data_IF_857425903878
#
_entry.id   IF_857425903878
#
_cell.length_a   1.000
_cell.length_b   1.000
_cell.length_c   1.000
_cell.angle_alpha   90.00
_cell.angle_beta   90.00
_cell.angle_gamma   90.00
#
_symmetry.space_group_name_H-M   'P 1'
#
loop_
_entity.id
_entity.type
_entity.pdbx_description
1 polymer ?
#
# COMPACT_ATOMS: atom_id res chain seq x y z
N UNK A 1 9.38 22.64 -1.54
CA UNK A 1 8.67 22.82 -2.65
C UNK A 1 7.32 21.84 -3.52
N UNK A 2 6.27 22.06 -3.43
CA UNK A 2 5.26 21.33 -3.79
C UNK A 2 5.08 21.23 -5.44
N UNK A 3 5.33 20.21 -6.12
CA UNK A 3 4.64 20.21 -7.57
C UNK A 3 3.64 18.94 -7.96
N UNK A 4 2.97 19.13 -8.55
CA UNK A 4 1.95 18.36 -8.90
C UNK A 4 1.89 17.45 -10.33
N UNK A 5 1.90 16.22 -10.26
CA UNK A 5 2.33 15.21 -11.38
C UNK A 5 1.06 14.50 -11.80
N UNK A 6 1.25 14.14 -12.84
CA UNK A 6 -0.03 13.39 -13.50
C UNK A 6 -0.78 12.84 -12.94
N UNK A 7 -1.91 12.42 -12.62
CA UNK A 7 -2.56 11.36 -11.85
C UNK A 7 -2.78 9.92 -13.20
N UNK A 8 -2.58 8.71 -12.93
CA UNK A 8 -2.47 7.69 -13.84
C UNK A 8 -4.09 7.24 -13.76
N UNK A 9 -5.14 7.87 -12.92
CA UNK A 9 -6.66 7.56 -12.92
C UNK A 9 -6.73 6.80 -12.98
N UNK A 10 -6.28 5.45 -12.01
CA UNK A 10 -6.86 3.96 -12.14
C UNK A 10 -7.99 4.19 -10.92
N UNK A 11 -9.45 3.42 -12.17
CA UNK A 11 -10.55 3.25 -11.34
C UNK A 11 -10.97 2.01 -10.67
N UNK A 12 -11.17 1.68 -9.70
CA UNK A 12 -11.29 0.59 -9.12
C UNK A 12 -13.00 0.37 -9.06
N UNK A 13 -13.47 -1.14 -9.75
CA UNK A 13 -14.94 -1.15 -10.14
C UNK A 13 -16.12 -1.51 -8.56
N UNK A 14 -16.79 -1.74 -8.32
CA UNK A 14 -17.58 -2.24 -7.87
C UNK A 14 -17.73 -3.87 -7.15
N UNK A 15 -17.37 -5.15 -8.47
CA UNK A 15 -16.97 -6.25 -8.81
C UNK A 15 -15.92 -6.33 -9.06
N UNK A 16 -14.86 -7.12 -8.53
CA UNK A 16 -13.82 -7.29 -8.74
C UNK A 16 -13.20 -7.62 -10.01
N UNK A 17 -14.30 -8.60 -10.64
CA UNK A 17 -13.55 -9.21 -11.75
C UNK A 17 -13.79 -8.21 -12.92
N UNK A 18 -13.65 -7.06 -12.66
CA UNK A 18 -14.28 -6.22 -13.86
C UNK A 18 -12.78 -5.12 -13.88
N UNK A 19 -12.39 -5.55 -13.06
CA UNK A 19 -11.07 -5.00 -12.66
C UNK A 19 -9.58 -5.23 -13.82
N UNK A 20 -9.80 -6.54 -14.12
CA UNK A 20 -9.00 -6.95 -15.02
C UNK A 20 -8.97 -6.21 -16.34
N UNK A 21 -10.24 -6.27 -16.93
CA UNK A 21 -10.16 -5.51 -18.16
C UNK A 21 -10.12 -3.50 -18.39
N UNK A 22 -10.63 -3.23 -16.74
CA UNK A 22 -10.04 -2.11 -17.32
C UNK A 22 -8.87 -1.65 -16.83
N UNK A 23 -7.76 -2.48 -16.25
CA UNK A 23 -6.26 -2.12 -16.09
C UNK A 23 -5.65 -2.33 -17.72
N UNK A 24 -6.35 -3.34 -18.46
CA UNK A 24 -5.90 -3.21 -19.72
C UNK A 24 -6.42 -2.28 -20.16
N UNK A 25 -7.33 -2.21 -20.51
CA UNK A 25 -7.59 -0.70 -21.25
C UNK A 25 -7.29 0.87 -20.63
N UNK A 26 -6.79 0.55 -19.43
CA UNK A 26 -6.02 1.99 -18.89
C UNK A 26 -4.68 2.13 -19.16
N UNK A 27 -3.46 1.15 -20.13
CA UNK A 27 -2.38 0.88 -20.03
C UNK A 27 -2.00 1.94 -21.10
N UNK A 28 -2.83 2.04 -22.26
CA UNK A 28 -2.24 3.47 -23.05
C UNK A 28 -2.64 4.75 -22.25
N UNK A 29 -3.44 4.99 -21.56
CA UNK A 29 -3.48 5.86 -20.59
C UNK A 29 -2.09 6.33 -19.48
N UNK A 30 -1.94 5.38 -18.93
CA UNK A 30 -0.88 5.08 -18.22
C UNK A 30 0.61 5.06 -18.59
N UNK A 31 0.38 4.89 -19.59
CA UNK A 31 2.13 5.07 -20.56
C UNK A 31 2.14 6.80 -20.94
N UNK A 32 0.83 7.04 -21.63
CA UNK A 32 1.14 8.86 -21.67
C UNK A 32 0.96 9.60 -20.41
N UNK A 33 0.53 9.60 -19.43
CA UNK A 33 0.40 10.03 -17.94
C UNK A 33 1.86 9.74 -17.72
N UNK A 34 2.35 8.47 -17.84
CA UNK A 34 4.32 8.78 -17.61
C UNK A 34 5.32 9.65 -18.24
N UNK A 35 4.91 9.41 -19.77
CA UNK A 35 5.70 10.70 -20.66
C UNK A 35 5.28 12.04 -20.48
N UNK A 36 4.64 12.28 -20.13
CA UNK A 36 3.95 13.49 -19.48
C UNK A 36 4.53 13.95 -18.18
N UNK A 37 4.65 13.08 -17.03
CA UNK A 37 5.35 13.39 -15.77
C UNK A 37 6.82 13.19 -16.23
N UNK A 38 7.47 12.42 -17.40
CA UNK A 38 8.85 12.26 -17.83
C UNK A 38 9.10 14.04 -17.62
N UNK A 39 8.19 14.68 -18.65
CA UNK A 39 8.52 15.87 -19.27
C UNK A 39 8.49 16.64 -18.17
N UNK A 40 7.65 16.99 -17.68
CA UNK A 40 7.58 17.89 -16.01
C UNK A 40 8.64 17.68 -15.00
N UNK A 41 9.09 16.42 -14.59
CA UNK A 41 9.79 15.90 -13.94
C UNK A 41 11.35 16.61 -14.62
N UNK A 42 11.71 16.84 -15.59
CA UNK A 42 12.68 17.18 -16.08
C UNK A 42 12.64 18.32 -16.33
N UNK A 43 11.69 19.14 -15.94
CA UNK A 43 11.20 20.86 -16.35
C UNK A 43 12.37 20.90 -14.90
N UNK A 44 11.49 20.15 -13.75
CA UNK A 44 11.48 20.30 -12.20
C UNK A 44 13.29 20.59 -11.85
N UNK A 45 13.75 19.61 -12.59
CA UNK A 45 15.05 19.01 -12.22
C UNK A 45 16.10 20.48 -12.66
N UNK A 46 15.90 21.07 -14.08
CA UNK A 46 16.20 22.13 -14.04
C UNK A 46 15.93 23.55 -13.22
N UNK A 47 14.94 23.97 -13.07
CA UNK A 47 14.39 25.20 -12.43
C UNK A 47 14.58 24.58 -10.90
N UNK A 48 14.84 24.01 -10.44
CA UNK A 48 15.07 23.49 -8.65
C UNK A 48 16.58 22.50 -8.82
N UNK A 49 17.50 22.91 -9.89
CA UNK A 49 18.71 22.20 -9.61
C UNK A 49 18.44 20.90 -9.25
N UNK A 50 17.78 19.58 -9.24
CA UNK A 50 17.88 18.59 -8.60
C UNK A 50 18.64 17.55 -8.97
N UNK A 51 19.46 17.13 -8.06
CA UNK A 51 20.81 16.34 -8.35
C UNK A 51 20.37 14.69 -8.04
N UNK A 52 19.24 14.22 -7.20
CA UNK A 52 18.86 12.90 -7.65
C UNK A 52 17.25 12.98 -7.19
N UNK A 53 16.29 11.84 -7.82
CA UNK A 53 15.75 11.47 -7.91
C UNK A 53 15.24 10.13 -6.93
N UNK A 54 14.35 9.85 -6.31
CA UNK A 54 13.79 9.15 -5.35
C UNK A 54 12.22 8.62 -5.79
N UNK A 55 11.54 8.05 -6.27
CA UNK A 55 10.35 7.56 -7.33
C UNK A 55 9.84 6.48 -6.82
N UNK A 56 8.74 6.84 -5.44
CA UNK A 56 7.74 6.07 -4.54
C UNK A 56 7.00 5.69 -5.98
N UNK A 57 7.27 4.45 -6.32
CA UNK A 57 6.19 3.78 -7.64
C UNK A 57 5.65 4.22 -8.56
N UNK A 58 6.27 5.57 -8.97
CA UNK A 58 5.80 6.17 -10.13
C UNK A 58 6.45 6.36 -11.60
N UNK A 59 6.04 5.50 -12.73
CA UNK A 59 7.04 5.07 -13.50
C UNK A 59 7.66 5.79 -14.66
N UNK A 60 7.14 7.82 -14.18
CA UNK A 60 7.92 8.48 -15.06
C UNK A 60 8.53 9.23 -14.64
N UNK A 61 8.60 9.46 -12.99
CA UNK A 61 9.69 10.37 -12.68
C UNK A 61 11.11 9.40 -12.17
N UNK A 62 11.77 9.49 -13.72
CA UNK A 62 13.41 8.97 -13.46
C UNK A 62 14.21 10.31 -14.69
N UNK A 63 15.36 10.33 -14.56
CA UNK A 63 16.00 10.76 -15.84
C UNK A 63 17.20 10.28 -15.73
N UNK A 64 18.10 10.39 -17.40
CA UNK A 64 19.23 9.89 -17.97
C UNK A 64 20.05 10.73 -17.42
N UNK A 65 19.60 11.84 -16.98
CA UNK A 65 21.42 12.93 -16.55
C UNK A 65 21.52 12.80 -15.39
N UNK A 66 20.76 12.34 -14.41
CA UNK A 66 21.02 12.56 -12.69
C UNK A 66 20.39 11.29 -12.27
N UNK A 67 21.31 10.67 -11.14
CA UNK A 67 20.58 9.52 -10.24
C UNK A 67 18.86 9.62 -10.29
N UNK A 68 18.64 8.35 -10.58
CA UNK A 68 17.25 7.63 -10.18
C UNK A 68 17.30 6.38 -9.66
N UNK A 69 16.33 6.27 -8.78
CA UNK A 69 15.83 5.63 -7.41
C UNK A 69 14.25 5.30 -7.65
N UNK A 70 14.47 3.83 -7.99
CA UNK A 70 12.38 3.59 -8.05
C UNK A 70 12.40 2.87 -6.75
N UNK A 71 11.65 3.16 -5.91
CA UNK A 71 11.06 2.44 -4.73
C UNK A 71 9.89 1.54 -4.72
N UNK A 72 9.43 -0.03 -4.56
CA UNK A 72 8.86 -0.47 -4.57
C UNK A 72 9.10 -1.87 -3.87
N UNK A 73 7.87 -2.58 -3.51
CA UNK A 73 7.57 -3.73 -2.95
C UNK A 73 7.11 -4.90 -4.18
N UNK A 74 6.82 -4.41 -5.57
CA UNK A 74 6.83 -5.42 -6.42
C UNK A 74 7.66 -5.43 -7.45
N UNK A 75 8.21 -6.04 -7.92
CA UNK A 75 8.72 -6.67 -9.32
C UNK A 75 8.49 -7.09 -10.00
N UNK A 76 7.35 -7.95 -9.72
CA UNK A 76 5.92 -8.80 -10.22
C UNK A 76 4.93 -8.13 -9.85
N UNK A 77 3.96 -8.00 -11.51
CA UNK A 77 2.71 -7.31 -10.93
C UNK A 77 1.94 -8.59 -11.21
N UNK A 78 0.89 -9.03 -10.11
CA UNK A 78 -0.08 -9.90 -10.04
C UNK A 78 -1.25 -9.39 -10.82
N UNK A 79 -1.43 -10.28 -11.72
CA UNK A 79 -2.85 -9.65 -12.75
C UNK A 79 -3.40 -10.97 -13.43
N UNK A 80 -3.35 -12.04 -12.99
CA UNK A 80 -3.48 -13.35 -13.23
C UNK A 80 -3.52 -14.19 -14.21
N UNK A 81 -3.77 -14.10 -15.31
CA UNK A 81 -3.44 -15.01 -16.17
C UNK A 81 -2.35 -13.89 -17.03
N UNK A 82 -2.99 -12.66 -17.42
CA UNK A 82 -1.57 -11.74 -17.39
C UNK A 82 -0.39 -11.16 -16.65
N UNK A 83 0.04 -11.85 -15.73
CA UNK A 83 1.23 -11.94 -14.80
C UNK A 83 2.16 -11.58 -15.40
N UNK A 84 2.62 -12.70 -16.51
CA UNK A 84 3.55 -12.91 -16.80
C UNK A 84 4.00 -11.23 -17.94
N UNK A 85 3.40 -10.88 -18.68
CA UNK A 85 3.44 -9.98 -19.75
C UNK A 85 3.62 -8.64 -18.85
N UNK A 86 2.81 -8.21 -17.50
CA UNK A 86 2.71 -7.17 -17.11
C UNK A 86 3.53 -6.70 -15.95
N UNK A 87 4.44 -8.13 -15.58
CA UNK A 87 5.56 -8.21 -14.63
C UNK A 87 6.47 -7.35 -15.58
N UNK A 88 6.60 -8.54 -16.97
CA UNK A 88 7.92 -8.12 -18.10
C UNK A 88 7.68 -6.37 -18.16
N UNK A 89 6.76 -5.73 -18.72
CA UNK A 89 6.19 -4.09 -19.07
C UNK A 89 6.78 -4.01 -17.51
N UNK A 90 6.35 -4.22 -16.27
CA UNK A 90 6.86 -3.23 -15.53
C UNK A 90 8.42 -3.50 -14.76
N UNK A 91 9.05 -4.78 -15.17
CA UNK A 91 10.40 -4.61 -15.18
C UNK A 91 11.08 -3.86 -15.66
N UNK A 92 10.93 -3.87 -17.24
CA UNK A 92 11.01 -2.37 -18.13
C UNK A 92 10.99 -1.78 -17.56
N UNK A 93 10.00 -1.08 -17.14
CA UNK A 93 10.23 0.38 -16.48
C UNK A 93 11.24 0.30 -15.61
N UNK A 94 11.35 -0.33 -14.40
CA UNK A 94 12.11 -0.37 -13.62
C UNK A 94 14.15 -0.50 -13.66
N UNK A 95 13.69 -1.16 -15.21
CA UNK A 95 15.41 -1.11 -15.74
C UNK A 95 15.41 0.24 -16.09
N UNK A 96 14.94 1.41 -16.59
CA UNK A 96 14.93 2.86 -16.63
C UNK A 96 15.61 3.76 -15.97
N UNK A 97 15.51 3.35 -14.32
CA UNK A 97 16.02 3.93 -12.99
C UNK A 97 18.17 3.35 -12.92
N UNK A 98 18.61 4.01 -12.31
CA UNK A 98 19.93 3.72 -11.62
C UNK A 98 20.02 2.66 -10.87
N UNK A 99 18.95 2.39 -9.62
CA UNK A 99 18.78 1.32 -9.05
C UNK A 99 16.99 1.49 -8.30
N UNK A 100 16.50 0.34 -7.97
CA UNK A 100 15.65 -0.33 -7.33
C UNK A 100 15.77 -0.90 -6.35
N UNK A 101 14.93 0.06 -5.16
CA UNK A 101 15.01 -0.28 -3.97
C UNK A 101 13.89 -0.96 -3.68
N UNK A 102 13.65 -2.14 -3.08
CA UNK A 102 12.79 -3.54 -2.48
C UNK A 102 12.68 -2.89 -1.28
N UNK A 103 11.56 -2.91 -0.35
CA UNK A 103 10.98 -3.01 0.53
C UNK A 103 11.01 -3.92 1.47
N UNK A 104 11.99 -4.70 1.36
CA UNK A 104 11.62 -6.10 1.80
C UNK A 104 13.40 -6.50 2.20
N UNK A 105 13.15 -7.66 2.72
CA UNK A 105 14.46 -8.51 3.15
C UNK A 105 14.96 -9.54 2.36
N UNK A 106 16.39 -9.36 1.71
CA UNK A 106 16.42 -10.84 0.32
C UNK A 106 16.61 -12.10 1.55
N UNK A 107 15.72 -12.97 0.96
CA UNK A 107 15.99 -14.44 1.00
C UNK A 107 14.76 -14.58 1.70
N UNK A 108 14.83 -16.11 2.15
CA UNK A 108 13.62 -16.39 2.61
C UNK A 108 12.65 -15.75 3.89
N UNK A 109 12.90 -15.12 4.38
CA UNK A 109 12.38 -14.76 5.62
C UNK A 109 11.52 -13.30 5.17
N UNK A 110 11.27 -12.63 3.58
CA UNK A 110 10.90 -12.09 3.50
C UNK A 110 9.13 -11.99 3.56
N UNK A 111 8.72 -10.67 3.08
CA UNK A 111 6.93 -10.00 3.24
C UNK A 111 6.25 -10.47 1.88
N UNK A 112 7.25 -9.99 1.14
CA UNK A 112 6.37 -9.56 -0.73
C UNK A 112 6.06 -10.98 -1.16
N UNK A 113 7.08 -12.44 -0.92
CA UNK A 113 7.20 -13.68 -1.45
C UNK A 113 7.27 -12.87 -3.26
N UNK A 114 7.11 -13.80 -3.96
CA UNK A 114 6.85 -13.49 -5.54
C UNK A 114 7.15 -12.31 -5.82
N UNK A 115 5.73 -11.41 -5.14
CA UNK A 115 5.90 -9.51 -5.62
C UNK A 115 7.02 -9.57 -6.06
N UNK A 116 7.60 -9.19 -4.79
CA UNK A 116 9.07 -8.49 -4.26
C UNK A 116 10.17 -9.39 -4.71
N UNK A 117 10.05 -10.37 -4.92
CA UNK A 117 11.53 -11.49 -5.59
C UNK A 117 11.36 -12.15 -7.20
N UNK A 118 12.55 -12.31 -7.39
CA UNK A 118 12.51 -12.36 -8.94
C UNK A 118 13.43 -14.17 -8.95
N UNK A 119 13.04 -14.84 -9.45
CA UNK A 119 13.96 -16.18 -9.48
C UNK A 119 15.23 -15.89 -10.29
N UNK A 120 16.01 -14.79 -10.41
CA UNK A 120 16.59 -14.40 -10.73
C UNK A 120 17.45 -12.78 -10.29
N UNK A 121 19.11 -13.40 -10.44
CA UNK A 121 19.25 -11.79 -9.74
C UNK A 121 19.46 -10.57 -10.70
N UNK A 122 19.37 -9.87 -10.01
CA UNK A 122 19.25 -7.85 -11.15
C UNK A 122 20.08 -7.36 -10.83
N UNK A 123 21.42 -6.68 -11.77
CA UNK A 123 22.29 -6.18 -10.47
C UNK A 123 21.94 -4.98 -10.31
N UNK A 124 21.05 -3.74 -10.74
CA UNK A 124 20.28 -2.73 -10.08
C UNK A 124 19.58 -2.71 -8.81
N UNK A 125 18.81 -4.46 -8.36
CA UNK A 125 17.93 -4.46 -7.57
C UNK A 125 18.59 -4.30 -6.14
N UNK A 126 18.54 -3.59 -5.12
CA UNK A 126 18.50 -3.49 -3.68
C UNK A 126 17.37 -3.78 -2.99
N UNK A 127 17.32 -5.06 -1.79
CA UNK A 127 17.07 -4.72 -1.00
C UNK A 127 17.40 -3.96 0.65
N UNK A 128 16.08 -3.05 0.63
CA UNK A 128 16.79 -1.95 1.76
C UNK A 128 16.14 -2.48 3.12
N UNK A 129 15.24 -3.69 3.03
CA UNK A 129 14.72 -3.93 4.55
C UNK A 129 13.29 -3.60 4.44
N UNK A 130 12.53 -3.64 5.68
CA UNK A 130 11.41 -3.35 5.90
C UNK A 130 11.21 -1.67 6.28
N UNK A 131 10.47 -1.38 5.51
CA UNK A 131 10.37 0.10 6.80
C UNK A 131 9.00 0.38 7.01
N UNK A 132 9.57 0.73 8.15
CA UNK A 132 8.19 1.15 9.06
C UNK A 132 8.32 2.48 9.55
N UNK A 133 7.77 3.26 10.08
CA UNK A 133 7.83 4.35 11.13
C UNK A 133 7.09 4.39 12.26
N UNK A 134 6.79 3.40 13.17
CA UNK A 134 6.42 3.02 14.01
C UNK A 134 7.75 1.91 14.72
N UNK A 135 7.52 2.24 16.12
CA UNK A 135 8.52 1.48 16.79
C UNK A 135 7.34 0.40 17.65
N UNK A 136 8.05 -0.84 17.99
CA UNK A 136 7.71 -1.66 18.87
C UNK A 136 7.69 -1.26 20.45
N UNK A 137 6.89 -1.14 21.18
CA UNK A 137 6.94 -0.56 22.50
C UNK A 137 5.96 -1.75 23.36
N UNK A 138 6.58 -1.64 24.77
CA UNK A 138 5.96 -2.42 25.69
C UNK A 138 4.62 -1.45 26.13
N UNK A 139 3.61 -1.79 26.08
CA UNK A 139 2.44 -1.12 26.54
C UNK A 139 1.89 -2.13 26.51
N UNK A 140 0.43 -1.91 28.16
CA UNK A 140 -0.69 -2.43 28.24
C UNK A 140 -1.73 -2.41 27.11
N UNK A 141 -2.17 -3.61 27.53
CA UNK A 141 -2.91 -4.42 26.03
C UNK A 141 -4.34 -3.56 26.62
N UNK A 142 -5.15 -2.86 26.04
CA UNK A 142 -5.99 -2.09 25.94
C UNK A 142 -7.51 -2.42 25.02
N UNK A 143 -6.84 -2.81 24.06
CA UNK A 143 -7.71 -3.61 23.24
C UNK A 143 -7.88 -4.99 22.77
N UNK A 144 -8.67 -5.52 22.65
CA UNK A 144 -8.99 -6.94 22.34
C UNK A 144 -8.72 -7.11 20.78
N UNK A 145 -9.54 -6.22 20.10
CA UNK A 145 -8.96 -5.92 18.58
C UNK A 145 -9.35 -4.54 18.19
N UNK A 146 -7.97 -4.37 17.02
CA UNK A 146 -7.79 -3.31 16.52
C UNK A 146 -8.62 -3.48 14.77
N UNK A 147 -9.57 -2.75 14.66
CA UNK A 147 -10.12 -2.58 13.29
C UNK A 147 -9.48 -1.47 12.39
N UNK A 148 -8.62 -1.56 11.62
CA UNK A 148 -8.08 -0.41 10.81
C UNK A 148 -8.24 -0.71 9.39
N UNK A 149 -9.64 0.03 8.75
CA UNK A 149 -10.22 0.21 7.57
C UNK A 149 -9.06 1.38 6.77
N UNK A 150 -9.25 1.03 5.28
CA UNK A 150 -8.52 2.05 4.52
C UNK A 150 -8.34 1.10 3.32
N UNK A 151 -8.03 2.09 2.29
CA UNK A 151 -8.23 1.82 0.50
C UNK A 151 -9.18 2.75 0.11
N UNK A 152 -9.47 2.25 -1.24
CA UNK A 152 -10.70 3.17 -1.89
C UNK A 152 -12.11 3.12 -1.74
N UNK A 153 -12.86 3.78 -1.84
CA UNK A 153 -14.60 3.55 -1.84
C UNK A 153 -14.69 2.74 -3.62
N UNK A 154 -15.88 2.61 -3.28
CA UNK A 154 -16.68 1.96 -2.42
C UNK A 154 -16.26 0.68 -1.60
N UNK A 155 -14.97 0.09 -1.92
CA UNK A 155 -14.55 -1.24 -1.10
C UNK A 155 -14.46 -0.66 0.41
N UNK A 156 -14.21 0.44 0.96
CA UNK A 156 -13.32 0.39 2.28
C UNK A 156 -15.06 0.65 2.80
N UNK A 157 -15.99 1.09 2.58
CA UNK A 157 -17.67 1.26 3.29
C UNK A 157 -17.93 0.22 3.27
N UNK A 158 -18.01 -0.94 1.89
CA UNK A 158 -18.80 -1.72 1.87
C UNK A 158 -18.11 -3.15 3.00
N UNK A 159 -16.85 -3.14 3.18
CA UNK A 159 -16.16 -3.76 4.65
C UNK A 159 -16.53 -2.55 6.01
N UNK A 160 -16.69 -1.82 6.13
CA UNK A 160 -16.72 -1.12 7.03
C UNK A 160 -18.63 -1.38 7.36
N UNK A 161 -19.62 -1.68 7.08
CA UNK A 161 -20.86 -2.24 7.15
C UNK A 161 -20.62 -3.10 7.53
N UNK A 162 -19.90 -4.46 6.93
CA UNK A 162 -19.99 -5.95 7.28
C UNK A 162 -19.72 -5.77 8.00
N UNK A 163 -18.14 -5.09 8.55
CA UNK A 163 -17.58 -5.58 9.87
C UNK A 163 -18.34 -5.11 11.50
N UNK A 164 -19.22 -4.04 11.32
CA UNK A 164 -20.07 -3.26 11.94
C UNK A 164 -21.11 -3.83 12.10
N UNK A 165 -21.69 -4.87 11.14
CA UNK A 165 -22.72 -6.38 11.43
C UNK A 165 -22.15 -7.19 12.41
N UNK A 166 -20.86 -7.60 11.81
CA UNK A 166 -20.29 -8.94 12.36
C UNK A 166 -19.82 -8.76 14.15
N UNK A 167 -19.25 -7.48 14.25
CA UNK A 167 -18.58 -7.36 15.31
C UNK A 167 -19.77 -6.65 16.68
N UNK A 168 -20.94 -6.63 16.10
CA UNK A 168 -22.01 -5.72 16.92
C UNK A 168 -22.16 -6.91 18.36
N UNK A 169 -22.14 -8.33 18.32
CA UNK A 169 -21.98 -8.81 19.59
C UNK A 169 -20.89 -9.24 20.34
N UNK A 170 -19.85 -8.70 19.72
CA UNK A 170 -18.25 -9.18 20.23
C UNK A 170 -17.99 -8.63 21.97
N UNK A 171 -17.35 -9.49 22.80
CA UNK A 171 -17.84 -9.31 24.15
C UNK A 171 -16.50 -8.78 24.64
N UNK A 172 -15.38 -8.47 23.85
CA UNK A 172 -14.03 -7.62 23.71
C UNK A 172 -13.90 -6.14 23.60
N UNK A 173 -13.15 -5.58 24.27
CA UNK A 173 -12.77 -3.98 23.61
C UNK A 173 -12.38 -4.02 22.42
N UNK A 174 -12.57 -3.39 21.49
CA UNK A 174 -12.69 -2.83 20.17
C UNK A 174 -12.42 -1.29 20.27
N UNK A 175 -11.64 -1.36 19.40
CA UNK A 175 -11.32 0.18 18.69
C UNK A 175 -11.44 -0.02 17.07
N UNK A 176 -12.22 1.02 16.57
CA UNK A 176 -12.69 0.78 15.60
C UNK A 176 -12.32 1.85 14.59
N UNK A 177 -11.47 1.93 13.72
CA UNK A 177 -10.62 3.13 12.60
C UNK A 177 -11.17 2.92 11.57
N UNK A 178 -12.15 3.48 11.38
CA UNK A 178 -12.82 3.96 9.80
C UNK A 178 -11.96 4.50 8.38
N UNK A 179 -10.86 5.30 8.75
CA UNK A 179 -10.13 5.92 7.78
C UNK A 179 -10.24 6.56 6.43
N UNK A 180 -11.42 7.30 7.45
CA UNK A 180 -12.09 8.63 6.83
C UNK A 180 -11.77 9.97 7.64
N UNK A 181 -11.48 10.75 6.19
CA UNK A 181 -11.38 12.42 7.03
C UNK A 181 -13.48 12.96 7.28
N UNK A 182 -14.03 12.34 7.22
CA UNK A 182 -15.35 12.91 6.57
C UNK A 182 -15.82 13.46 8.67
N UNK A 183 -16.55 14.22 8.71
CA UNK A 183 -17.14 14.49 9.94
C UNK A 183 -17.40 13.35 10.76
N UNK A 184 -17.56 13.35 12.31
CA UNK A 184 -17.88 12.23 13.41
C UNK A 184 -19.25 12.45 12.58
N UNK A 185 -19.75 10.53 12.07
CA UNK A 185 -20.86 10.16 12.34
C UNK A 185 -21.02 9.31 13.98
N UNK A 186 -22.30 10.04 14.49
CA UNK A 186 -22.27 9.22 15.35
C UNK A 186 -23.27 7.77 15.33
N UNK A 187 -22.43 6.64 15.58
CA UNK A 187 -23.21 5.48 15.73
C UNK A 187 -22.92 4.72 17.01
N UNK A 188 -24.18 4.61 17.34
CA UNK A 188 -24.93 3.99 18.66
C UNK A 188 -24.57 2.65 18.90
N UNK A 189 -23.27 2.45 19.69
CA UNK A 189 -22.31 1.30 19.90
C UNK A 189 -22.23 0.98 21.20
N UNK A 190 -22.50 -0.48 21.62
CA UNK A 190 -22.01 -1.34 23.02
C UNK A 190 -20.78 0.20 23.62
N UNK A 191 -20.51 0.28 24.85
CA UNK A 191 -19.50 0.83 25.86
C UNK A 191 -18.27 0.40 25.71
N UNK A 192 -18.07 -1.20 25.16
CA UNK A 192 -16.64 -1.52 24.64
C UNK A 192 -16.65 -1.35 23.68
N UNK A 193 -17.01 -1.27 22.43
CA UNK A 193 -17.00 -0.94 20.98
C UNK A 193 -16.69 0.62 20.55
N UNK A 194 -15.62 1.42 20.86
CA UNK A 194 -15.16 2.44 20.09
C UNK A 194 -15.37 2.84 18.32
N UNK A 195 -15.82 4.13 18.28
CA UNK A 195 -15.64 4.04 16.91
C UNK A 195 -15.26 5.83 16.92
N UNK A 196 -14.10 5.57 15.94
CA UNK A 196 -12.79 6.54 15.82
C UNK A 196 -13.28 6.79 13.81
N UNK A 197 -12.94 8.08 13.16
CA UNK A 197 -12.60 8.10 11.90
C UNK A 197 -11.15 8.15 11.17
N UNK A 198 -10.28 8.68 11.81
CA UNK A 198 -8.93 8.65 12.06
C UNK A 198 -7.59 8.80 13.17
N UNK A 199 -6.99 8.69 13.19
CA UNK A 199 -5.34 8.43 13.90
C UNK A 199 -4.30 9.18 13.41
N UNK A 200 -3.48 9.88 13.65
CA UNK A 200 -2.62 10.62 13.46
C UNK A 200 -1.50 9.41 13.98
N UNK A 201 -0.19 9.46 13.19
CA UNK A 201 1.17 8.61 13.41
C UNK A 201 1.28 8.16 14.58
N UNK A 202 1.60 8.81 15.72
CA UNK A 202 1.82 8.77 16.91
C UNK A 202 0.82 7.98 17.47
N UNK A 203 -0.10 8.46 17.08
CA UNK A 203 -2.20 7.79 17.98
C UNK A 203 -2.34 6.55 17.34
N UNK A 204 -2.17 5.98 16.25
CA UNK A 204 -1.89 5.01 15.40
C UNK A 204 -0.77 3.47 15.92
N UNK A 205 0.86 4.15 16.54
CA UNK A 205 1.29 3.61 16.90
C UNK A 205 1.48 2.67 18.06
N UNK A 206 0.50 4.01 19.05
CA UNK A 206 -0.14 3.14 20.27
C UNK A 206 -1.16 2.57 20.65
N UNK A 207 -1.57 2.59 19.53
CA UNK A 207 -3.45 1.76 19.88
C UNK A 207 -3.13 0.49 19.02
N UNK A 208 -1.94 0.37 18.09
CA UNK A 208 -1.06 -0.71 17.63
C UNK A 208 -0.38 -1.63 18.42
N UNK A 209 -0.01 -1.04 19.58
CA UNK A 209 1.30 -1.62 20.41
C UNK A 209 0.18 -2.06 21.80
N UNK A 210 -0.75 -1.23 22.01
CA UNK A 210 -1.59 -1.73 22.86
C UNK A 210 -3.02 -2.48 22.13
N UNK A 211 -2.88 -3.43 20.94
CA UNK A 211 -3.84 -3.93 20.99
C UNK A 211 -3.56 -5.62 21.19
N UNK A 212 -4.18 -6.55 21.20
CA UNK A 212 -3.97 -7.98 21.13
C UNK A 212 -4.02 -8.60 19.33
N UNK A 213 -5.06 -8.39 18.76
CA UNK A 213 -5.73 -8.85 17.42
C UNK A 213 -6.16 -7.47 16.80
N UNK A 214 -5.46 -7.31 15.42
CA UNK A 214 -5.88 -6.71 14.77
C UNK A 214 -6.43 -6.91 13.18
N UNK A 215 -7.63 -6.77 12.53
CA UNK A 215 -7.88 -6.89 11.44
C UNK A 215 -7.44 -5.20 10.86
N UNK A 216 -7.30 -5.44 9.25
CA UNK A 216 -7.13 -4.80 8.02
C UNK A 216 -6.77 -5.21 6.96
N UNK A 217 -7.14 -4.15 5.90
CA UNK A 217 -6.59 -4.55 4.57
C UNK A 217 -5.32 -5.13 4.92
N UNK A 218 -4.73 -5.97 4.06
CA UNK A 218 -3.83 -6.58 2.99
C UNK A 218 -2.68 -5.62 2.71
N UNK A 219 -2.66 -4.16 2.97
CA UNK A 219 -1.64 -3.13 1.84
C UNK A 219 -0.79 -3.56 2.71
N UNK A 220 0.52 -3.33 1.64
CA UNK A 220 2.15 -3.52 1.91
C UNK A 220 2.38 -3.26 3.16
N UNK A 221 2.01 -1.48 3.11
CA UNK A 221 2.77 -0.59 4.15
C UNK A 221 2.00 -1.43 5.40
N UNK A 222 1.12 -1.63 5.90
CA UNK A 222 0.22 -1.90 6.84
C UNK A 222 0.82 -3.53 7.29
N UNK A 223 1.37 -4.31 6.47
CA UNK A 223 1.81 -5.44 6.91
C UNK A 223 3.30 -4.68 7.42
N UNK A 224 4.21 -4.31 6.76
CA UNK A 224 5.34 -3.73 7.14
C UNK A 224 5.55 -3.12 8.39
N UNK A 225 4.44 -2.11 8.77
CA UNK A 225 4.28 -1.91 9.86
C UNK A 225 4.05 -2.63 11.24
N UNK A 226 2.90 -3.62 10.51
CA UNK A 226 2.69 -5.06 11.58
C UNK A 226 3.47 -6.26 11.80
N UNK A 227 4.70 -6.30 10.99
CA UNK A 227 5.86 -7.30 10.95
C UNK A 227 6.58 -6.46 11.85
N UNK A 228 7.35 -5.27 11.91
CA UNK A 228 7.82 -4.74 13.01
C UNK A 228 7.71 -4.41 14.23
N UNK A 229 6.54 -3.84 14.20
CA UNK A 229 5.57 -4.28 15.75
C UNK A 229 5.71 -5.69 16.07
N UNK A 230 5.51 -6.65 15.58
CA UNK A 230 5.16 -8.33 16.14
C UNK A 230 3.74 -8.14 15.81
N UNK A 231 3.26 -7.65 15.35
CA UNK A 231 1.42 -7.88 15.74
C UNK A 231 0.86 -8.78 15.07
N UNK A 232 -0.38 -9.78 15.46
CA UNK A 232 -1.17 -10.48 14.59
C UNK A 232 -2.17 -10.03 14.39
N UNK A 233 -2.32 -10.61 13.04
CA UNK A 233 -3.31 -10.16 12.34
C UNK A 233 -4.27 -10.72 11.79
N UNK A 234 -5.84 -10.54 10.78
CA UNK A 234 -6.59 -10.76 10.23
C UNK A 234 -6.40 -9.95 9.09
N UNK A 235 -5.44 -10.45 7.69
CA UNK A 235 -6.30 -9.57 6.46
C UNK A 235 -7.17 -10.20 5.99
N UNK A 236 -8.47 -8.83 5.31
CA UNK A 236 -9.17 -8.88 4.33
C UNK A 236 -9.13 -8.26 2.91
N UNK A 237 -8.26 -8.78 2.23
CA UNK A 237 -8.19 -8.62 0.86
C UNK A 237 -9.06 -7.45 0.08
N UNK A 238 -8.76 -6.33 -0.68
CA UNK A 238 -9.98 -5.79 -1.29
C UNK A 238 -10.27 -6.80 -2.60
N UNK A 239 -11.32 -7.19 -2.77
CA UNK A 239 -11.79 -7.81 -3.98
C UNK A 239 -10.75 -7.49 -5.43
N UNK A 240 -10.66 -8.51 -6.09
CA UNK A 240 -10.22 -8.02 -7.22
C UNK A 240 -8.83 -7.48 -7.59
N UNK A 241 -8.12 -7.36 -5.98
CA UNK A 241 -6.54 -6.88 -5.99
C UNK A 241 -6.04 -8.42 -5.96
N UNK A 242 -5.13 -8.44 -6.68
CA UNK A 242 -4.11 -10.18 -6.75
C UNK A 242 -3.30 -9.75 -5.77
N UNK A 243 -2.45 -8.47 -5.79
CA UNK A 243 -1.35 -8.54 -4.65
C UNK A 243 -2.10 -8.36 -3.16
N UNK A 244 -3.27 -8.08 -2.91
CA UNK A 244 -3.79 -8.40 -1.40
C UNK A 244 -4.17 -9.54 -1.37
N UNK A 245 -4.69 -10.11 -2.66
CA UNK A 245 -5.64 -11.69 -2.32
C UNK A 245 -4.27 -12.23 -2.04
N UNK A 246 -3.21 -12.01 -2.88
CA UNK A 246 -1.71 -12.95 -2.25
C UNK A 246 -1.11 -12.69 -1.12
N UNK A 247 -1.40 -11.58 -0.55
CA UNK A 247 -0.69 -11.18 0.89
C UNK A 247 -1.51 -11.42 1.70
N UNK A 248 -2.53 -11.76 2.04
CA UNK A 248 -3.91 -12.31 2.67
C UNK A 248 -3.30 -13.68 3.02
#
# INVERSE_FOLDING_TARGET
>A
KYYELPSYNIKYPKKGKYLKLKLLLAAPSIFLASNKEQKIVAQIIVKEQISGIISDNRLGAFSKEIPSVYITHQLNVLSGITTFITSKIHQKFIQKFNECWVLDIEGKNNLSGKLGHLNRKVENIKYIGVLSRFKKQETALKYDLLVLLSGPEPQRSLLEMKLLSELKNYQGNILFVRGVLTEKIEINTPKNFKIINYLLSNELEIVINGSKLIISRSGYSTIMDLAVLGKKAFFIPTPGQFEQEYLA
#
